data_IF_004802915635
#
_entry.id   IF_004802915635
#
_cell.length_a   1.000
_cell.length_b   1.000
_cell.length_c   1.000
_cell.angle_alpha   90.00
_cell.angle_beta   90.00
_cell.angle_gamma   90.00
#
_symmetry.space_group_name_H-M   'P 1'
#
loop_
_entity.id
_entity.type
_entity.pdbx_description
1 polymer ?
#
# COMPACT_ATOMS: atom_id res chain seq x y z
N UNK A 1 24.13 5.35 1.61
CA UNK A 1 23.68 6.32 2.69
C UNK A 1 22.17 6.20 2.69
N UNK A 2 22.15 5.93 4.44
CA UNK A 2 21.31 5.63 5.09
C UNK A 2 20.59 7.24 5.44
N UNK A 3 18.95 7.36 5.55
CA UNK A 3 18.17 8.42 6.21
C UNK A 3 17.53 8.32 6.97
N UNK A 4 17.77 8.74 8.21
CA UNK A 4 16.55 8.84 9.27
C UNK A 4 15.32 8.85 8.65
N UNK A 5 13.89 7.89 8.72
CA UNK A 5 12.94 7.90 8.18
C UNK A 5 11.76 8.70 9.54
N UNK A 6 11.63 9.18 9.83
CA UNK A 6 11.15 10.08 11.08
C UNK A 6 10.77 11.46 10.97
N UNK A 7 9.61 11.45 10.91
CA UNK A 7 8.49 12.90 10.24
C UNK A 7 8.35 13.50 11.85
N UNK A 8 7.99 14.58 11.69
CA UNK A 8 7.05 15.29 13.31
C UNK A 8 5.50 14.92 12.54
N UNK A 9 4.66 14.24 13.66
CA UNK A 9 3.48 13.52 13.42
C UNK A 9 2.47 15.02 13.11
N UNK A 10 2.52 15.78 13.81
CA UNK A 10 2.16 17.47 14.03
C UNK A 10 0.02 17.04 14.55
N UNK A 11 0.17 15.56 15.02
CA UNK A 11 -0.94 15.24 15.70
C UNK A 11 -0.77 14.53 16.53
N UNK A 12 -1.86 15.09 17.49
CA UNK A 12 -2.42 14.69 19.32
C UNK A 12 -3.59 13.88 19.29
N UNK A 13 -3.40 13.18 20.18
CA UNK A 13 -4.76 12.74 20.70
C UNK A 13 -5.90 14.17 20.88
N UNK A 14 -6.95 13.57 21.35
CA UNK A 14 -8.01 14.23 21.84
C UNK A 14 -7.74 14.84 23.07
N UNK A 15 -6.25 14.19 23.85
CA UNK A 15 -6.50 14.28 25.24
C UNK A 15 -4.83 14.97 25.39
N UNK A 16 -4.38 15.08 24.28
CA UNK A 16 -3.05 16.24 23.88
C UNK A 16 -2.25 15.12 24.12
N UNK A 17 -2.00 13.86 23.97
CA UNK A 17 -1.11 13.27 23.95
C UNK A 17 -0.51 12.50 22.67
N UNK A 18 0.81 12.65 22.67
CA UNK A 18 1.69 12.43 21.10
C UNK A 18 1.07 11.32 20.17
N UNK A 19 1.15 11.22 19.68
CA UNK A 19 0.63 9.96 18.29
C UNK A 19 2.12 9.52 17.53
N UNK A 20 2.16 8.20 17.50
CA UNK A 20 3.47 7.38 17.08
C UNK A 20 2.54 6.58 15.67
N UNK A 21 2.85 7.52 14.81
CA UNK A 21 2.48 6.66 13.16
C UNK A 21 3.60 5.55 12.84
N UNK A 22 3.15 4.44 12.29
CA UNK A 22 3.88 3.16 12.14
C UNK A 22 3.79 3.51 10.21
N UNK A 23 4.30 4.03 9.46
CA UNK A 23 4.58 3.78 8.11
C UNK A 23 4.31 2.52 7.52
N UNK A 24 4.90 2.68 6.04
CA UNK A 24 5.09 1.17 5.06
C UNK A 24 6.83 1.41 5.45
N UNK A 25 7.68 2.61 5.73
CA UNK A 25 8.73 2.23 5.88
C UNK A 25 9.10 1.10 7.06
N UNK A 26 8.27 1.22 8.46
CA UNK A 26 8.26 -0.04 9.47
C UNK A 26 8.01 -1.29 8.96
N UNK A 27 6.78 -1.28 8.09
CA UNK A 27 6.30 -2.84 7.68
C UNK A 27 7.09 -3.41 6.63
N UNK A 28 7.75 -2.32 6.06
CA UNK A 28 8.91 -2.72 4.84
C UNK A 28 9.27 -4.15 4.70
N UNK A 29 9.67 -5.36 3.62
CA UNK A 29 10.35 -6.92 4.11
C UNK A 29 9.21 -7.20 5.72
N UNK A 30 8.09 -7.34 5.81
CA UNK A 30 7.46 -7.56 7.16
C UNK A 30 6.35 -8.65 6.67
N UNK A 31 6.39 -10.02 7.31
CA UNK A 31 4.93 -10.62 7.02
C UNK A 31 4.01 -9.92 8.23
N UNK A 32 2.76 -9.56 8.35
CA UNK A 32 1.99 -8.24 8.93
C UNK A 32 1.18 -9.66 9.54
N UNK A 33 0.49 -9.53 10.37
CA UNK A 33 -1.03 -10.36 10.74
C UNK A 33 -1.64 -9.52 11.85
N UNK A 34 -2.76 -9.56 11.09
CA UNK A 34 -3.59 -8.42 12.20
C UNK A 34 -4.92 -10.10 12.65
N UNK A 35 -5.10 -10.13 13.82
CA UNK A 35 -5.73 -11.34 14.63
C UNK A 35 -6.89 -10.14 15.13
N UNK A 36 -7.82 -10.38 14.58
CA UNK A 36 -9.06 -9.52 15.28
C UNK A 36 -9.98 -10.19 16.29
N UNK A 37 -9.48 -11.18 16.76
CA UNK A 37 -10.32 -12.31 17.39
C UNK A 37 -9.58 -11.59 18.78
N UNK A 38 -8.01 -11.62 18.79
CA UNK A 38 -7.39 -10.97 20.40
C UNK A 38 -7.15 -10.00 20.01
N UNK A 39 -7.50 -8.94 19.12
CA UNK A 39 -6.77 -7.58 18.99
C UNK A 39 -5.65 -7.29 18.95
N UNK A 40 -4.57 -8.48 18.36
CA UNK A 40 -3.41 -8.31 18.19
C UNK A 40 -2.59 -8.23 16.82
N UNK A 41 -1.87 -7.54 16.68
CA UNK A 41 -0.83 -7.59 15.82
C UNK A 41 0.39 -8.06 15.80
N UNK A 42 0.28 -9.22 14.79
CA UNK A 42 2.21 -9.78 14.60
C UNK A 42 2.81 -9.22 13.60
N UNK A 43 4.49 -9.13 13.65
CA UNK A 43 4.68 -9.25 12.30
C UNK A 43 6.23 -9.92 12.67
N UNK A 44 7.04 -10.80 11.51
CA UNK A 44 7.83 -11.04 11.48
C UNK A 44 9.06 -10.40 10.21
N UNK A 45 10.37 -10.76 10.40
CA UNK A 45 10.79 -10.03 9.01
C UNK A 45 11.06 -11.15 7.86
N UNK A 46 10.78 -10.59 6.69
CA UNK A 46 10.19 -11.52 5.75
C UNK A 46 10.59 -11.02 4.17
N UNK A 47 10.84 -11.67 3.47
CA UNK A 47 11.44 -11.12 2.01
C UNK A 47 9.86 -11.17 1.30
N UNK A 48 8.94 -10.22 1.17
CA UNK A 48 7.95 -10.14 0.46
C UNK A 48 8.31 -10.13 -0.80
N UNK A 49 9.19 -10.60 -1.49
CA UNK A 49 9.58 -11.24 -3.27
C UNK A 49 9.52 -12.82 -3.12
N UNK A 50 9.03 -13.75 -2.03
CA UNK A 50 9.09 -14.76 -1.99
C UNK A 50 7.76 -15.04 -1.18
N UNK A 51 6.94 -16.36 -1.85
CA UNK A 51 5.93 -16.83 -1.17
C UNK A 51 5.99 -17.12 0.47
N UNK A 52 4.52 -16.96 0.43
CA UNK A 52 4.27 -17.69 1.90
C UNK A 52 2.86 -18.76 1.80
N UNK A 53 3.58 -19.46 3.15
CA UNK A 53 2.62 -21.27 3.13
C UNK A 53 1.72 -20.40 4.03
N UNK A 54 0.58 -21.12 3.70
CA UNK A 54 -0.85 -20.68 4.36
C UNK A 54 -1.84 -21.87 4.79
N UNK A 55 -2.50 -22.35 5.72
CA UNK A 55 -3.05 -23.29 5.81
C UNK A 55 -4.51 -23.12 6.14
N UNK A 56 -5.64 -23.61 5.68
CA UNK A 56 -6.68 -23.29 5.81
C UNK A 56 -7.66 -23.86 6.74
N UNK A 57 -8.62 -24.28 7.15
CA UNK A 57 -9.71 -25.09 8.16
C UNK A 57 -9.54 -26.03 7.52
N UNK A 58 -9.82 -26.93 6.82
CA UNK A 58 -9.63 -27.93 5.76
C UNK A 58 -8.04 -28.50 5.98
N UNK A 59 -7.17 -27.95 6.16
CA UNK A 59 -5.91 -28.46 6.62
C UNK A 59 -4.94 -28.27 5.17
N UNK A 60 -5.63 -27.92 4.06
CA UNK A 60 -5.29 -28.21 3.09
C UNK A 60 -4.33 -26.45 3.11
N UNK A 61 -2.48 -26.88 2.11
CA UNK A 61 -1.58 -25.67 2.32
C UNK A 61 -1.38 -25.14 1.06
N UNK A 62 -1.02 -23.73 0.92
CA UNK A 62 -1.38 -23.36 -0.31
C UNK A 62 -0.35 -21.71 -0.41
N UNK A 63 0.53 -22.17 -1.20
CA UNK A 63 1.49 -21.12 -1.38
C UNK A 63 1.31 -20.10 -2.01
N UNK A 64 0.88 -18.95 -1.27
CA UNK A 64 0.82 -17.28 -1.91
C UNK A 64 1.93 -16.78 -2.10
N UNK A 65 2.13 -15.61 -2.99
CA UNK A 65 2.92 -14.71 -3.50
C UNK A 65 2.81 -13.89 -3.79
N UNK A 66 3.18 -12.30 -3.84
CA UNK A 66 2.32 -11.12 -3.72
C UNK A 66 2.10 -10.80 -5.22
N UNK A 67 2.71 -11.03 -6.54
CA UNK A 67 2.56 -10.78 -7.84
C UNK A 67 1.12 -11.81 -8.11
N UNK A 68 0.95 -12.57 -7.31
CA UNK A 68 -0.42 -13.45 -7.71
C UNK A 68 -1.61 -12.79 -6.92
N UNK A 69 -1.25 -11.89 -6.20
CA UNK A 69 -2.67 -11.83 -5.43
C UNK A 69 -3.00 -10.06 -5.96
N UNK A 70 -1.70 -9.29 -6.70
CA UNK A 70 -2.24 -8.37 -7.22
C UNK A 70 -3.36 -8.83 -8.58
N UNK A 71 -3.76 -8.93 -8.74
CA UNK A 71 -5.13 -9.26 -9.70
C UNK A 71 -6.66 -8.46 -9.50
N UNK A 72 -5.94 -7.19 -9.37
CA UNK A 72 -7.41 -6.13 -9.22
C UNK A 72 -6.93 -4.98 -8.33
N UNK A 73 -6.35 -3.89 -9.30
CA UNK A 73 -6.62 -2.54 -9.30
C UNK A 73 -5.63 -2.48 -10.68
N UNK A 74 -5.22 -2.92 -11.92
CA UNK A 74 -5.05 -2.01 -12.99
C UNK A 74 -6.09 -1.04 -13.41
N UNK A 75 -6.03 0.32 -12.69
CA UNK A 75 -6.95 1.17 -13.34
C UNK A 75 -6.35 1.15 -14.69
N UNK A 76 -6.87 1.02 -15.66
CA UNK A 76 -6.94 1.09 -16.96
C UNK A 76 -6.65 2.86 -17.27
N UNK A 77 -6.13 3.77 -16.76
CA UNK A 77 -5.82 4.60 -17.32
C UNK A 77 -5.56 4.27 -19.07
N UNK A 78 -6.58 4.60 -19.74
CA UNK A 78 -6.50 4.20 -20.89
C UNK A 78 -5.96 4.89 -21.79
N UNK A 79 -4.18 5.03 -22.48
CA UNK A 79 -3.42 5.52 -22.58
C UNK A 79 -4.18 6.78 -23.58
N UNK A 80 -5.09 6.70 -24.62
CA UNK A 80 -6.22 6.94 -25.28
C UNK A 80 -7.27 8.07 -25.31
N UNK A 81 -7.56 8.04 -23.59
CA UNK A 81 -8.25 9.04 -22.86
C UNK A 81 -7.80 10.34 -22.59
N UNK A 82 -5.88 9.89 -21.64
CA UNK A 82 -5.43 10.65 -21.90
C UNK A 82 -4.97 11.79 -23.09
N UNK A 83 -4.78 11.05 -23.86
CA UNK A 83 -4.34 11.90 -24.78
C UNK A 83 -5.18 12.35 -25.68
N UNK A 84 -6.56 12.43 -25.93
CA UNK A 84 -7.85 12.84 -25.91
C UNK A 84 -8.13 14.24 -25.35
N UNK A 85 -7.77 13.41 -24.01
CA UNK A 85 -8.28 15.37 -22.78
C UNK A 85 -7.10 16.56 -23.12
N UNK A 86 -5.74 15.37 -23.60
CA UNK A 86 -4.94 16.65 -23.30
C UNK A 86 -4.83 17.40 -24.81
N UNK A 87 -5.28 16.90 -25.38
CA UNK A 87 -5.62 17.56 -27.49
C UNK A 87 -6.59 18.36 -27.04
N UNK A 88 -7.87 18.44 -26.15
CA UNK A 88 -9.31 18.81 -25.64
C UNK A 88 -8.31 19.91 -25.63
N UNK A 89 -8.11 20.01 -24.12
CA UNK A 89 -7.55 21.66 -23.50
C UNK A 89 -6.59 22.05 -24.48
N UNK A 90 -5.55 22.21 -25.01
CA UNK A 90 -4.56 22.34 -25.85
C UNK A 90 -5.87 23.05 -27.25
N UNK A 91 -6.39 22.73 -27.69
CA UNK A 91 -7.58 23.03 -28.37
C UNK A 91 -8.05 24.52 -28.02
N UNK A 92 -8.83 24.02 -26.95
CA UNK A 92 -9.63 24.80 -25.58
C UNK A 92 -8.76 26.32 -25.77
N UNK A 93 -7.03 26.05 -25.47
CA UNK A 93 -6.43 27.31 -24.83
C UNK A 93 -6.33 28.15 -26.13
N UNK A 94 -6.00 27.44 -27.47
CA UNK A 94 -6.14 28.01 -28.00
C UNK A 94 -6.83 28.75 -28.87
N UNK A 95 -7.85 28.51 -28.38
CA UNK A 95 -9.32 28.83 -28.98
C UNK A 95 -9.70 30.63 -27.91
N UNK A 96 -9.04 30.33 -26.49
CA UNK A 96 -9.48 31.49 -25.78
C UNK A 96 -8.49 32.36 -25.89
N UNK A 97 -7.43 32.35 -26.55
CA UNK A 97 -6.39 33.59 -26.50
C UNK A 97 -6.75 33.94 -28.06
#
# INVERSE_FOLDING_TARGET
>A
MYCFGWQSGGMTTQDGSDVILLGDLVLSNKLVVYDLDNEVIGWVDHNCSSSIKVKDGSGAAYSLKADNLVQSASSVINGTLVTLLSILISVFYTFTL
#
